data_IF_039254597104
#
_entry.id   IF_039254597104
#
_cell.length_a   1.000
_cell.length_b   1.000
_cell.length_c   1.000
_cell.angle_alpha   90.00
_cell.angle_beta   90.00
_cell.angle_gamma   90.00
#
_symmetry.space_group_name_H-M   'P 1'
#
loop_
_entity.id
_entity.type
_entity.pdbx_description
1 polymer ?
#
# COMPACT_ATOMS: atom_id res chain seq x y z
N UNK A 1 -32.80 -65.16 -103.00
CA UNK A 1 -32.51 -65.09 -101.19
C UNK A 1 -32.32 -63.94 -100.99
N UNK A 2 -32.96 -63.54 -100.13
CA UNK A 2 -32.49 -62.10 -99.62
C UNK A 2 -32.77 -62.18 -98.01
N UNK A 3 -32.30 -61.82 -97.06
CA UNK A 3 -31.90 -61.88 -95.57
C UNK A 3 -32.33 -60.59 -95.72
N UNK A 4 -33.28 -60.54 -94.66
CA UNK A 4 -34.18 -59.37 -93.77
C UNK A 4 -33.29 -59.14 -92.76
N UNK A 5 -32.67 -57.12 -92.55
CA UNK A 5 -31.63 -57.17 -91.43
C UNK A 5 -32.98 -56.56 -90.82
N UNK A 6 -33.34 -56.70 -89.51
CA UNK A 6 -33.95 -55.54 -88.62
C UNK A 6 -32.88 -54.99 -87.70
N UNK A 7 -33.30 -53.64 -87.68
CA UNK A 7 -32.63 -52.37 -87.25
C UNK A 7 -32.90 -52.72 -85.36
N UNK A 8 -32.66 -53.16 -84.36
CA UNK A 8 -33.21 -52.47 -82.83
C UNK A 8 -32.15 -51.14 -82.74
N UNK A 9 -33.56 -50.17 -82.35
CA UNK A 9 -33.41 -49.15 -81.95
C UNK A 9 -33.10 -49.41 -80.62
N UNK A 10 -32.22 -49.14 -80.21
CA UNK A 10 -31.57 -48.56 -78.38
C UNK A 10 -31.97 -47.46 -77.75
N UNK A 11 -32.82 -47.47 -77.35
CA UNK A 11 -33.38 -46.44 -76.75
C UNK A 11 -32.97 -45.63 -75.22
N UNK A 12 -31.76 -44.93 -75.39
CA UNK A 12 -30.63 -45.01 -74.19
C UNK A 12 -31.25 -43.53 -73.22
N UNK A 13 -31.94 -44.28 -72.54
CA UNK A 13 -32.59 -43.32 -71.35
C UNK A 13 -31.51 -42.72 -70.20
N UNK A 14 -31.23 -40.92 -70.63
CA UNK A 14 -30.74 -40.39 -69.35
C UNK A 14 -31.32 -40.30 -68.61
N UNK A 15 -30.77 -40.62 -67.68
CA UNK A 15 -31.08 -40.76 -65.95
C UNK A 15 -30.37 -39.27 -65.33
N UNK A 16 -31.14 -38.15 -65.11
CA UNK A 16 -30.54 -36.94 -64.52
C UNK A 16 -29.68 -37.12 -62.95
N UNK A 17 -28.53 -37.40 -63.30
CA UNK A 17 -27.47 -37.59 -61.83
C UNK A 17 -28.19 -36.55 -60.90
N UNK A 18 -28.14 -36.68 -59.72
CA UNK A 18 -28.80 -35.61 -58.57
C UNK A 18 -27.27 -34.72 -58.53
N UNK A 19 -27.09 -33.69 -58.68
CA UNK A 19 -26.31 -32.59 -58.03
C UNK A 19 -25.81 -32.78 -56.54
N UNK A 20 -25.11 -33.06 -55.86
CA UNK A 20 -25.31 -32.71 -54.63
C UNK A 20 -24.19 -31.78 -54.44
N UNK A 21 -25.05 -30.54 -54.29
CA UNK A 21 -24.57 -29.27 -53.35
C UNK A 21 -23.85 -29.70 -52.76
N UNK A 22 -22.74 -29.85 -52.00
CA UNK A 22 -21.96 -29.79 -51.07
C UNK A 22 -22.15 -28.65 -50.00
N UNK A 23 -22.79 -28.59 -49.01
CA UNK A 23 -23.05 -27.31 -47.91
C UNK A 23 -21.72 -27.12 -47.09
N UNK A 24 -20.93 -26.67 -47.80
CA UNK A 24 -20.13 -26.31 -46.26
C UNK A 24 -20.12 -25.56 -45.38
N UNK A 25 -20.07 -26.09 -44.24
CA UNK A 25 -20.93 -25.93 -42.71
C UNK A 25 -19.55 -24.38 -42.99
N UNK A 26 -19.59 -23.60 -42.01
CA UNK A 26 -18.50 -22.47 -41.20
C UNK A 26 -18.26 -22.80 -40.11
N UNK A 27 -16.94 -22.83 -40.40
CA UNK A 27 -16.05 -23.37 -39.52
C UNK A 27 -15.68 -22.43 -38.85
N UNK A 28 -15.67 -22.43 -37.54
CA UNK A 28 -15.36 -21.08 -36.56
C UNK A 28 -13.66 -21.35 -36.95
N UNK A 29 -13.03 -19.89 -37.03
CA UNK A 29 -11.62 -19.72 -37.35
C UNK A 29 -11.90 -18.89 -35.69
N UNK A 30 -10.69 -19.79 -34.74
CA UNK A 30 -10.15 -19.14 -33.48
C UNK A 30 -8.62 -18.50 -33.68
N UNK A 31 -8.33 -17.93 -33.40
CA UNK A 31 -6.98 -17.45 -32.79
C UNK A 31 -6.96 -16.93 -31.34
N UNK A 32 -5.92 -17.08 -30.67
CA UNK A 32 -5.22 -16.95 -29.47
C UNK A 32 -4.42 -15.98 -29.83
N UNK A 33 -4.73 -14.81 -28.49
CA UNK A 33 -3.62 -13.99 -27.69
C UNK A 33 -3.20 -13.74 -26.64
N UNK A 34 -1.94 -13.25 -26.46
CA UNK A 34 -1.94 -13.56 -25.13
C UNK A 34 -1.83 -12.41 -24.02
N UNK A 35 -2.51 -12.05 -22.86
CA UNK A 35 -2.51 -11.07 -22.29
C UNK A 35 -1.23 -11.39 -21.26
N UNK A 36 -0.55 -10.32 -20.55
CA UNK A 36 0.29 -10.36 -19.61
C UNK A 36 0.30 -9.27 -18.92
N UNK A 37 0.74 -9.22 -17.37
CA UNK A 37 0.88 -7.68 -16.49
C UNK A 37 1.88 -8.59 -15.90
N UNK A 38 2.83 -7.64 -15.14
CA UNK A 38 4.12 -7.42 -14.61
C UNK A 38 3.63 -6.80 -13.17
N UNK A 39 3.36 -7.35 -11.90
CA UNK A 39 2.91 -6.42 -10.79
C UNK A 39 4.23 -6.26 -10.19
N UNK A 40 4.73 -5.33 -9.35
CA UNK A 40 6.11 -4.94 -9.15
C UNK A 40 5.87 -4.62 -7.59
N UNK A 41 6.82 -5.37 -6.69
CA UNK A 41 6.91 -4.74 -5.18
C UNK A 41 6.03 -3.25 -4.89
N UNK A 42 5.34 -3.27 -3.98
CA UNK A 42 5.07 -1.71 -3.65
C UNK A 42 4.31 -1.48 -2.13
N UNK A 43 4.66 -0.42 -1.79
CA UNK A 43 4.02 0.13 -0.23
C UNK A 43 3.16 1.38 -0.38
N UNK A 44 2.31 1.28 0.38
CA UNK A 44 1.36 2.57 0.66
C UNK A 44 1.10 3.06 2.04
N UNK A 45 0.76 4.28 2.41
CA UNK A 45 -0.02 4.48 3.57
C UNK A 45 -1.53 3.88 3.58
N UNK A 46 -2.00 3.68 4.60
CA UNK A 46 -3.53 3.49 4.40
C UNK A 46 -3.79 2.06 4.06
N UNK A 47 -5.27 2.03 3.69
CA UNK A 47 -5.56 0.37 3.80
C UNK A 47 -5.70 0.51 2.17
N UNK A 48 -5.48 1.56 1.06
CA UNK A 48 -5.40 1.50 -0.30
C UNK A 48 -4.29 2.23 -0.74
N UNK A 49 -3.39 1.52 -2.08
CA UNK A 49 -2.23 2.31 -2.47
C UNK A 49 -3.25 3.46 -3.46
N UNK A 50 -2.65 4.34 -3.03
CA UNK A 50 -2.89 6.21 -3.53
C UNK A 50 -1.43 6.89 -3.60
N UNK A 51 -1.76 7.27 -4.52
CA UNK A 51 -0.48 8.46 -4.91
C UNK A 51 -0.64 9.70 -4.06
N UNK A 52 -1.52 9.39 -2.75
CA UNK A 52 -2.01 11.51 -2.45
C UNK A 52 -1.16 11.12 -1.21
N UNK A 53 -0.27 12.13 -1.15
CA UNK A 53 0.10 12.72 0.63
C UNK A 53 -0.43 12.13 1.66
N UNK A 54 -0.12 10.91 2.56
CA UNK A 54 -1.53 10.13 3.49
C UNK A 54 -0.96 11.22 5.28
N UNK A 55 -2.08 12.37 5.15
CA UNK A 55 -1.84 12.68 6.48
C UNK A 55 -2.14 11.54 7.96
N UNK A 56 -0.88 11.30 8.45
CA UNK A 56 -1.18 10.37 9.32
C UNK A 56 -2.03 10.56 11.10
N UNK A 57 -2.28 12.27 11.13
CA UNK A 57 -3.50 12.99 12.02
C UNK A 57 -2.39 13.25 12.63
N UNK A 58 -2.78 14.00 13.86
CA UNK A 58 -2.14 13.71 15.26
C UNK A 58 -2.41 13.99 16.30
N UNK A 59 -0.70 13.30 16.86
CA UNK A 59 -0.13 12.80 18.02
C UNK A 59 -0.34 13.78 19.23
N UNK A 60 -1.16 14.09 20.18
CA UNK A 60 -1.41 15.03 21.37
C UNK A 60 -1.29 14.27 22.60
N UNK A 61 -0.69 15.35 23.95
CA UNK A 61 -0.38 15.11 25.09
C UNK A 61 -1.24 15.70 25.42
N UNK A 62 -2.51 16.51 24.89
CA UNK A 62 -3.58 17.22 25.60
C UNK A 62 -3.27 18.66 26.23
N UNK A 63 -4.00 19.16 26.98
CA UNK A 63 -4.09 19.92 27.61
C UNK A 63 -3.31 19.59 29.38
N UNK A 64 -2.32 20.16 29.76
CA UNK A 64 -1.57 20.34 30.63
C UNK A 64 -1.26 21.09 31.41
N UNK A 65 -2.19 21.38 32.25
CA UNK A 65 -1.43 22.22 33.65
C UNK A 65 -0.65 22.10 34.65
N UNK A 66 0.81 20.62 34.53
CA UNK A 66 1.55 20.28 35.26
C UNK A 66 2.49 19.38 34.42
N UNK A 67 3.52 19.66 34.61
CA UNK A 67 4.61 18.60 33.99
C UNK A 67 6.01 18.49 34.88
N UNK A 68 5.78 18.34 36.12
CA UNK A 68 6.70 17.73 37.02
C UNK A 68 6.66 16.03 36.90
N UNK A 69 5.67 15.65 36.01
CA UNK A 69 6.14 13.94 35.86
C UNK A 69 6.24 13.94 34.05
N UNK A 70 7.16 12.67 33.28
CA UNK A 70 6.56 12.37 32.38
C UNK A 70 4.84 12.56 31.69
N UNK A 71 4.49 12.52 30.45
CA UNK A 71 3.30 11.98 29.96
C UNK A 71 3.52 11.12 28.77
N UNK A 72 2.87 9.99 28.93
CA UNK A 72 2.88 8.67 28.13
C UNK A 72 1.37 9.18 27.41
N UNK A 73 1.66 9.28 25.77
CA UNK A 73 0.47 8.89 24.90
C UNK A 73 0.91 7.96 23.83
N UNK A 74 -0.33 7.10 23.54
CA UNK A 74 -0.02 6.05 22.44
C UNK A 74 -0.60 6.76 21.32
N UNK A 75 -0.39 6.37 19.82
CA UNK A 75 -1.00 6.80 18.62
C UNK A 75 -2.76 6.11 18.73
N UNK A 76 -3.63 6.64 17.86
CA UNK A 76 -4.70 5.72 17.18
C UNK A 76 -4.95 6.10 15.48
N UNK A 77 -5.38 4.91 15.04
CA UNK A 77 -5.64 5.44 13.76
C UNK A 77 -6.38 6.79 13.31
N UNK A 78 -5.38 7.56 12.52
CA UNK A 78 -5.95 8.68 12.27
C UNK A 78 -5.81 9.65 13.28
N UNK A 79 -4.57 9.58 14.29
CA UNK A 79 -4.21 10.47 15.55
C UNK A 79 -2.49 10.15 15.57
N UNK A 80 -1.88 9.83 14.26
CA UNK A 80 -0.37 9.19 14.82
C UNK A 80 -0.18 7.82 14.35
N UNK A 81 -1.31 7.12 14.44
CA UNK A 81 -0.35 5.81 13.73
C UNK A 81 -0.35 5.36 12.66
N UNK A 82 0.82 4.51 12.37
CA UNK A 82 1.41 4.22 11.06
C UNK A 82 0.47 3.06 10.36
N UNK A 83 -0.15 3.38 9.37
CA UNK A 83 -1.07 2.43 8.64
C UNK A 83 -0.55 2.14 7.38
N UNK A 84 -0.53 0.56 7.11
CA UNK A 84 0.48 0.39 5.74
C UNK A 84 -0.16 -0.95 5.20
N UNK A 85 0.02 -0.73 3.60
CA UNK A 85 -0.37 -1.87 2.96
C UNK A 85 0.65 -1.63 2.15
N UNK A 86 1.55 -3.65 1.99
CA UNK A 86 2.37 -3.28 1.10
C UNK A 86 2.08 -5.29 0.87
N UNK A 87 3.34 -5.52 -0.46
CA UNK A 87 3.27 -6.13 -1.27
C UNK A 87 3.51 -7.09 0.05
N UNK A 88 3.10 -8.55 -0.22
CA UNK A 88 3.54 -9.52 1.05
C UNK A 88 4.73 -10.32 0.97
N UNK A 89 4.91 -10.36 1.44
CA UNK A 89 6.49 -11.22 2.22
C UNK A 89 8.02 -10.35 1.95
N UNK A 90 7.42 -9.06 1.39
CA UNK A 90 8.83 -8.12 1.22
C UNK A 90 8.89 -7.54 2.32
N UNK A 91 10.42 -7.00 2.77
CA UNK A 91 10.84 -6.74 3.67
C UNK A 91 10.56 -5.00 3.52
N UNK A 92 10.11 -4.27 4.95
CA UNK A 92 9.98 -3.05 4.88
C UNK A 92 10.41 -1.80 6.25
N UNK A 93 10.78 -1.33 6.18
CA UNK A 93 11.68 -0.58 6.75
C UNK A 93 11.17 1.10 7.16
N UNK A 94 10.37 1.52 7.92
CA UNK A 94 10.01 2.53 8.80
C UNK A 94 10.68 3.58 9.52
N UNK A 95 10.85 4.41 8.96
CA UNK A 95 11.84 5.47 9.71
C UNK A 95 10.34 6.72 10.00
N UNK A 96 10.89 7.29 11.08
CA UNK A 96 10.53 8.32 11.80
C UNK A 96 11.98 9.67 11.99
N UNK A 97 11.77 10.40 11.30
CA UNK A 97 12.90 11.74 11.64
C UNK A 97 12.82 12.18 12.92
N UNK A 98 13.52 13.15 13.04
CA UNK A 98 13.46 13.60 14.05
C UNK A 98 12.91 15.36 14.45
N UNK A 99 12.00 15.22 13.94
CA UNK A 99 11.19 16.56 13.98
C UNK A 99 11.53 17.96 12.99
N UNK A 100 11.05 19.13 13.18
CA UNK A 100 11.72 19.99 12.37
C UNK A 100 12.10 20.88 13.58
N UNK A 101 12.46 20.81 14.75
CA UNK A 101 12.77 21.68 15.85
C UNK A 101 14.10 21.33 16.48
N UNK A 102 15.17 21.05 15.44
CA UNK A 102 16.77 20.25 15.93
C UNK A 102 16.74 19.12 16.96
N UNK A 103 15.59 18.20 16.08
CA UNK A 103 15.42 17.47 17.39
C UNK A 103 16.59 16.27 16.98
N UNK A 104 16.90 14.83 17.38
CA UNK A 104 17.89 13.81 17.45
C UNK A 104 17.87 12.42 17.83
N UNK A 105 18.40 11.63 17.78
CA UNK A 105 17.78 10.07 18.49
C UNK A 105 17.37 10.18 20.14
N UNK A 106 18.45 11.02 20.46
CA UNK A 106 18.12 11.26 22.31
C UNK A 106 16.45 11.63 22.65
N UNK A 107 15.91 12.57 22.30
CA UNK A 107 15.07 13.21 22.18
C UNK A 107 14.81 14.79 21.24
N UNK A 108 13.31 14.72 20.91
CA UNK A 108 12.83 15.28 19.62
C UNK A 108 12.18 16.95 20.62
N UNK A 109 12.00 17.96 19.94
CA UNK A 109 11.14 19.18 20.39
C UNK A 109 10.19 19.39 20.04
N UNK A 110 8.50 19.75 21.04
CA UNK A 110 7.98 20.68 20.62
C UNK A 110 8.75 21.75 20.83
N UNK A 111 8.23 22.52 19.85
CA UNK A 111 8.08 24.32 19.87
C UNK A 111 7.29 24.94 19.93
N UNK A 112 7.26 25.64 20.75
CA UNK A 112 6.14 27.34 20.87
C UNK A 112 5.53 27.37 19.72
N UNK A 113 4.22 27.47 19.22
CA UNK A 113 4.01 28.31 17.99
C UNK A 113 4.49 30.15 18.01
N UNK A 114 3.96 30.08 19.29
CA UNK A 114 4.03 32.40 19.32
C UNK A 114 5.60 32.19 19.86
N UNK A 115 6.64 31.59 19.85
CA UNK A 115 7.62 32.01 20.82
C UNK A 115 9.18 30.91 20.46
N UNK A 116 9.81 30.84 21.52
CA UNK A 116 11.16 29.89 20.98
C UNK A 116 11.55 29.09 21.88
N UNK A 117 10.63 28.48 23.12
CA UNK A 117 10.30 27.95 24.31
C UNK A 117 9.86 26.51 23.53
N UNK A 118 10.28 25.30 24.01
CA UNK A 118 10.69 24.01 24.01
C UNK A 118 9.94 22.95 24.90
N UNK A 119 10.05 22.28 24.58
CA UNK A 119 9.27 20.95 25.47
C UNK A 119 9.78 19.44 24.44
N UNK A 120 10.73 18.84 25.73
CA UNK A 120 11.61 17.45 24.77
C UNK A 120 10.84 16.22 25.20
N UNK A 121 10.19 15.61 23.81
CA UNK A 121 9.48 14.56 24.13
C UNK A 121 10.68 13.71 23.24
N UNK A 122 10.16 12.36 23.33
CA UNK A 122 10.68 11.31 22.47
C UNK A 122 9.43 10.03 21.75
N UNK A 123 9.95 9.64 20.61
CA UNK A 123 8.73 8.42 20.18
C UNK A 123 9.57 7.17 20.14
N UNK A 124 8.79 6.13 20.48
CA UNK A 124 8.81 5.04 21.07
C UNK A 124 8.10 3.76 19.96
N UNK A 125 8.68 2.75 19.88
CA UNK A 125 7.86 1.53 19.28
C UNK A 125 7.43 1.15 20.25
N UNK A 126 7.36 0.70 21.15
CA UNK A 126 6.91 0.08 22.37
C UNK A 126 6.74 0.53 23.25
N UNK A 127 4.98 0.36 24.58
CA UNK A 127 4.54 0.60 25.46
C UNK A 127 5.60 0.55 26.77
N UNK A 128 6.83 0.22 26.52
CA UNK A 128 7.72 0.13 27.29
C UNK A 128 8.15 1.34 27.31
N UNK A 129 8.36 1.97 26.44
CA UNK A 129 9.14 2.81 26.29
C UNK A 129 10.73 3.10 26.09
N UNK A 130 10.95 1.68 25.61
CA UNK A 130 12.26 1.53 25.66
C UNK A 130 12.98 1.29 24.24
N UNK A 131 12.17 1.29 23.31
CA UNK A 131 12.95 1.64 22.07
C UNK A 131 12.38 2.57 20.95
N UNK A 132 13.56 3.36 21.07
CA UNK A 132 13.59 4.75 20.44
C UNK A 132 13.24 4.56 19.01
N UNK A 133 11.81 4.93 18.31
CA UNK A 133 11.39 5.47 17.17
C UNK A 133 12.40 5.93 16.17
N UNK A 134 12.78 6.45 15.30
CA UNK A 134 14.27 7.05 14.59
C UNK A 134 14.39 6.48 13.37
N UNK A 135 15.56 7.27 12.05
CA UNK A 135 15.88 6.34 11.60
C UNK A 135 17.39 5.44 11.78
N UNK A 136 18.00 5.39 10.36
CA UNK A 136 19.05 4.27 10.37
C UNK A 136 18.84 2.93 11.33
N UNK A 137 19.94 2.90 12.20
CA UNK A 137 19.46 1.68 13.00
C UNK A 137 18.49 1.59 13.99
N UNK A 138 17.83 2.69 14.43
CA UNK A 138 16.43 2.99 15.24
C UNK A 138 14.98 3.20 14.24
N UNK A 139 14.97 2.86 13.15
CA UNK A 139 14.11 2.45 11.92
C UNK A 139 13.63 1.27 12.53
N UNK A 140 12.19 0.68 12.39
CA UNK A 140 11.42 -0.35 12.73
C UNK A 140 12.11 -1.08 11.22
N UNK A 141 12.11 -2.17 11.61
CA UNK A 141 12.15 -2.99 10.05
C UNK A 141 10.98 -4.37 10.28
N UNK A 142 10.45 -4.29 9.08
CA UNK A 142 9.13 -5.48 9.19
C UNK A 142 9.70 -6.65 8.32
N UNK A 143 10.39 -7.67 8.33
CA UNK A 143 10.46 -8.65 7.49
C UNK A 143 9.24 -9.83 7.63
N UNK A 144 9.05 -10.09 5.84
CA UNK A 144 7.82 -10.93 5.70
C UNK A 144 6.91 -9.64 5.90
N UNK A 145 6.80 -8.97 5.13
CA UNK A 145 5.08 -8.11 5.24
C UNK A 145 4.02 -8.77 5.01
N UNK A 146 3.05 -8.73 6.13
CA UNK A 146 1.92 -10.22 5.93
C UNK A 146 1.00 -9.37 4.64
N UNK A 147 0.21 -10.21 4.46
CA UNK A 147 -0.60 -9.96 2.98
C UNK A 147 -1.96 -8.69 3.44
N UNK A 148 -2.15 -8.59 4.67
CA UNK A 148 -3.55 -7.66 5.03
C UNK A 148 -2.58 -6.56 5.63
N UNK A 149 -3.51 -5.55 5.63
CA UNK A 149 -2.88 -3.65 6.26
C UNK A 149 -2.41 -4.26 7.56
N UNK A 150 -1.72 -3.48 8.08
CA UNK A 150 -1.20 -3.55 9.19
C UNK A 150 -0.92 -2.21 10.17
N UNK A 151 -1.56 -1.86 11.10
CA UNK A 151 -1.04 -0.67 11.78
C UNK A 151 -0.40 -0.99 12.78
N UNK A 152 0.86 0.21 13.17
CA UNK A 152 1.73 0.43 14.18
C UNK A 152 0.82 2.03 14.98
N UNK A 153 1.71 0.85 16.35
CA UNK A 153 1.37 2.32 17.06
C UNK A 153 2.52 2.69 17.29
N UNK A 154 2.45 4.36 17.39
CA UNK A 154 3.73 5.57 18.00
C UNK A 154 3.47 5.31 19.74
N UNK A 155 4.40 5.24 20.32
CA UNK A 155 4.21 5.46 21.48
C UNK A 155 5.14 6.61 21.96
N UNK A 156 4.34 7.76 22.39
CA UNK A 156 4.91 9.16 22.74
C UNK A 156 5.77 9.39 24.32
N UNK A 157 6.36 10.22 24.63
CA UNK A 157 6.51 10.36 25.88
C UNK A 157 6.80 11.96 25.96
N UNK A 158 6.42 12.78 26.28
CA UNK A 158 6.99 14.36 26.83
C UNK A 158 7.72 13.91 28.21
N UNK A 159 8.78 14.65 28.22
CA UNK A 159 9.25 14.65 29.30
C UNK A 159 9.14 15.63 30.51
N UNK A 160 9.19 15.23 31.78
CA UNK A 160 9.18 16.67 32.54
C UNK A 160 10.20 17.31 32.63
N UNK A 161 10.08 18.83 33.31
CA UNK A 161 10.07 19.59 33.30
C UNK A 161 10.29 20.29 34.30
N UNK A 162 11.90 21.01 35.12
CA UNK A 162 11.95 21.74 36.27
C UNK A 162 11.27 22.77 36.87
N UNK A 163 10.96 23.76 35.50
CA UNK A 163 9.59 24.34 35.70
C UNK A 163 8.81 24.65 34.41
N UNK A 164 7.71 24.88 34.82
CA UNK A 164 6.59 25.24 33.88
C UNK A 164 6.88 26.49 32.56
N UNK A 165 7.03 26.00 31.46
CA UNK A 165 7.27 26.76 30.20
C UNK A 165 6.11 27.78 29.95
N UNK A 166 6.31 28.81 29.30
CA UNK A 166 4.92 29.68 29.17
C UNK A 166 3.78 29.47 28.22
N UNK A 167 2.95 29.31 28.88
CA UNK A 167 1.69 29.02 28.25
C UNK A 167 1.19 29.12 26.59
N UNK A 168 0.96 28.13 26.24
CA UNK A 168 0.81 28.03 24.41
C UNK A 168 0.57 26.77 23.66
N UNK A 169 0.47 26.76 22.82
CA UNK A 169 0.39 25.75 21.56
C UNK A 169 1.71 25.38 21.81
N UNK A 170 2.31 23.82 21.46
CA UNK A 170 3.69 23.38 21.45
C UNK A 170 3.15 22.60 20.02
N UNK A 171 4.37 22.24 19.30
CA UNK A 171 4.04 22.03 17.89
C UNK A 171 5.32 21.05 17.19
N UNK A 172 5.62 19.80 16.89
CA UNK A 172 6.67 19.20 15.83
C UNK A 172 5.88 18.88 14.73
N UNK A 173 6.43 18.39 13.95
CA UNK A 173 6.16 17.62 12.73
C UNK A 173 7.53 16.66 12.32
N UNK A 174 6.71 15.40 12.38
CA UNK A 174 7.78 14.13 12.15
C UNK A 174 7.42 13.86 11.45
N UNK A 175 8.12 13.30 9.92
CA UNK A 175 8.37 12.78 8.77
C UNK A 175 8.17 11.07 9.39
N UNK A 176 7.53 10.43 8.54
CA UNK A 176 7.50 8.89 8.12
C UNK A 176 8.03 8.31 7.14
N UNK A 177 9.07 7.79 6.95
CA UNK A 177 9.85 7.23 5.37
C UNK A 177 9.79 5.79 5.35
N UNK A 178 9.09 5.73 4.19
CA UNK A 178 8.88 4.00 4.39
C UNK A 178 10.06 3.65 3.05
N UNK A 179 10.36 2.63 3.09
CA UNK A 179 11.76 1.74 2.44
C UNK A 179 11.74 0.47 2.22
N UNK A 180 12.00 -0.14 0.75
CA UNK A 180 11.48 -1.47 0.54
C UNK A 180 12.11 -1.96 -0.52
#
# INVERSE_FOLDING_TARGET
MPMSSRHLLLSLLLLPLPSLVAHADPSPISRAFQVEAVVANGCAFGTAISDNAYDLGTLSFGTLGNLASPVNVASRSGAGSIVLTCTPGMTVSVALDYGVNGGSSSQRYLKRVSGNETLAYQLYQDAAYSQVWGNGALARTIANFPASTQTYTVYARLFAVDSLPSAGNYRDTVTVTLSF
#
